data_IF_452548623555
#
_entry.id   IF_452548623555
#
_cell.length_a   1.000
_cell.length_b   1.000
_cell.length_c   1.000
_cell.angle_alpha   90.00
_cell.angle_beta   90.00
_cell.angle_gamma   90.00
#
_symmetry.space_group_name_H-M   'P 1'
#
loop_
_entity.id
_entity.type
_entity.pdbx_description
1 polymer ?
#
# COMPACT_ATOMS: atom_id res chain seq x y z
N UNK A 1 34.79 -17.06 3.90
CA UNK A 1 33.82 -15.83 3.87
C UNK A 1 32.73 -16.38 5.35
N UNK A 2 32.44 -15.95 6.07
CA UNK A 2 31.80 -16.40 7.37
C UNK A 2 30.40 -16.25 7.38
N UNK A 3 29.51 -16.95 7.22
CA UNK A 3 28.44 -16.50 7.03
C UNK A 3 27.72 -16.00 8.44
N UNK A 4 27.72 -14.99 8.69
CA UNK A 4 26.64 -14.08 9.34
C UNK A 4 25.74 -14.80 9.86
N UNK A 5 25.58 -15.24 11.29
CA UNK A 5 24.51 -15.69 12.13
C UNK A 5 23.18 -14.78 11.71
N UNK A 6 22.34 -15.16 11.65
CA UNK A 6 21.54 -14.05 11.17
C UNK A 6 20.72 -13.48 12.60
N UNK A 7 20.95 -14.03 13.73
CA UNK A 7 20.08 -14.28 15.07
C UNK A 7 20.77 -12.80 15.43
N UNK A 8 21.77 -11.43 15.07
CA UNK A 8 22.04 -11.15 15.24
C UNK A 8 20.64 -10.03 15.99
N UNK A 9 20.38 -9.37 17.56
CA UNK A 9 19.65 -8.94 18.08
C UNK A 9 18.94 -7.71 17.34
N UNK A 10 20.00 -7.08 16.73
CA UNK A 10 19.88 -6.23 16.27
C UNK A 10 18.87 -6.26 14.14
N UNK A 11 19.48 -7.31 13.59
CA UNK A 11 18.87 -8.01 12.65
C UNK A 11 17.52 -8.25 12.99
N UNK A 12 17.18 -9.31 14.09
CA UNK A 12 15.69 -9.44 14.70
C UNK A 12 14.59 -8.02 14.87
N UNK A 13 14.89 -7.11 15.65
CA UNK A 13 14.58 -5.87 16.05
C UNK A 13 14.03 -4.94 14.44
N UNK A 14 15.23 -5.24 13.66
CA UNK A 14 14.99 -4.56 12.44
C UNK A 14 13.70 -4.86 11.61
N UNK A 15 14.11 -6.43 11.52
CA UNK A 15 12.73 -7.37 11.20
C UNK A 15 11.75 -6.92 11.57
N UNK A 16 11.76 -6.93 12.83
CA UNK A 16 10.35 -6.97 13.68
C UNK A 16 9.44 -5.51 13.32
N UNK A 17 10.60 -4.51 13.57
CA UNK A 17 9.85 -3.16 13.33
C UNK A 17 9.40 -3.08 11.26
N UNK A 18 10.63 -3.18 10.64
CA UNK A 18 9.57 -3.56 9.21
C UNK A 18 8.83 -4.37 8.92
N UNK A 19 8.40 -4.89 9.94
CA UNK A 19 7.41 -5.97 9.90
C UNK A 19 5.84 -5.56 10.24
N UNK A 20 6.52 -5.12 11.64
CA UNK A 20 4.81 -3.81 11.87
C UNK A 20 4.14 -2.75 10.97
N UNK A 21 5.53 -1.98 10.39
CA UNK A 21 5.96 -0.88 9.32
C UNK A 21 4.60 -1.45 8.15
N UNK A 22 5.37 -2.57 7.47
CA UNK A 22 4.92 -3.11 6.21
C UNK A 22 3.36 -3.92 6.88
N UNK A 23 2.87 -4.33 7.66
CA UNK A 23 1.30 -4.18 8.28
C UNK A 23 0.89 -3.30 8.15
N UNK A 24 1.15 -1.67 8.78
CA UNK A 24 0.25 -0.72 8.37
C UNK A 24 0.09 -0.59 7.45
N UNK A 25 1.26 -0.11 6.89
CA UNK A 25 0.92 0.35 5.41
C UNK A 25 -0.17 -0.47 4.60
N UNK A 26 0.07 -1.78 4.76
CA UNK A 26 -0.28 -2.45 3.03
C UNK A 26 -2.10 -2.76 3.39
N UNK A 27 -2.86 -2.54 3.09
CA UNK A 27 -2.36 -2.70 1.42
C UNK A 27 -2.81 -1.34 0.65
N UNK A 28 -1.23 -1.29 -0.29
CA UNK A 28 -0.76 -0.09 -0.96
C UNK A 28 -0.97 -0.49 -2.07
N UNK A 29 -1.93 0.66 -2.85
CA UNK A 29 -1.83 0.60 -4.30
C UNK A 29 -0.91 1.68 -4.93
N UNK A 30 0.45 1.02 -6.22
CA UNK A 30 1.16 1.74 -6.53
C UNK A 30 1.37 1.78 -8.36
N UNK A 31 0.98 3.04 -8.72
CA UNK A 31 0.65 3.71 -10.73
C UNK A 31 0.10 3.01 -10.81
N UNK A 32 -0.26 3.40 -12.32
CA UNK A 32 -1.32 3.16 -13.13
C UNK A 32 0.16 2.30 -14.81
N UNK A 33 -0.03 1.39 -14.68
CA UNK A 33 -1.57 0.35 -14.54
C UNK A 33 -0.68 -0.50 -13.00
N UNK A 34 -2.15 -0.24 -12.53
CA UNK A 34 -2.28 -0.99 -11.11
C UNK A 34 -1.87 -2.18 -10.57
N UNK A 35 -0.58 -1.55 -9.18
CA UNK A 35 -0.05 -2.51 -8.56
C UNK A 35 -0.34 -2.71 -7.33
N UNK A 36 -0.93 -3.82 -6.95
CA UNK A 36 -1.27 -4.07 -5.55
C UNK A 36 -0.29 -4.91 -4.28
N UNK A 37 0.33 -4.37 -3.90
CA UNK A 37 1.35 -4.53 -2.85
C UNK A 37 0.59 -5.16 -1.59
N UNK A 38 0.55 -5.89 -0.82
CA UNK A 38 0.37 -6.34 0.48
C UNK A 38 0.97 -7.73 0.88
N UNK A 39 1.39 -6.86 2.54
CA UNK A 39 2.43 -7.90 3.24
C UNK A 39 1.50 -9.04 4.11
N UNK A 40 1.97 -9.99 3.66
CA UNK A 40 1.25 -11.60 4.04
C UNK A 40 1.91 -12.25 4.47
N UNK A 41 2.11 -12.66 5.73
CA UNK A 41 3.13 -14.06 6.57
C UNK A 41 4.33 -13.10 6.72
N UNK A 42 5.45 -13.34 5.95
CA UNK A 42 6.79 -13.31 6.34
C UNK A 42 7.49 -12.31 4.70
N UNK A 43 6.02 -12.52 3.96
CA UNK A 43 6.83 -12.11 2.32
C UNK A 43 5.69 -10.88 1.80
N UNK A 44 6.37 -9.61 1.13
CA UNK A 44 5.76 -8.43 0.47
C UNK A 44 5.43 -9.45 -0.92
N UNK A 45 3.86 -9.31 -1.10
CA UNK A 45 3.14 -9.75 -2.39
C UNK A 45 2.61 -8.64 -3.01
N UNK A 46 3.10 -8.96 -4.02
CA UNK A 46 2.78 -7.87 -5.87
C UNK A 46 1.50 -8.43 -6.60
N UNK A 47 0.91 -7.43 -7.33
CA UNK A 47 -0.21 -7.97 -8.12
C UNK A 47 -0.57 -7.17 -8.75
N UNK A 48 -0.22 -7.43 -10.10
CA UNK A 48 -0.01 -6.54 -11.62
C UNK A 48 -2.11 -6.70 -11.47
N UNK A 49 -2.51 -5.23 -11.75
CA UNK A 49 -4.00 -5.32 -11.84
C UNK A 49 -4.25 -5.18 -13.39
N UNK A 50 -3.40 -5.18 -14.48
CA UNK A 50 -3.42 -4.89 -16.18
C UNK A 50 -4.28 -6.67 -16.39
N UNK A 51 -5.27 -6.24 -17.90
CA UNK A 51 -5.83 -7.29 -17.91
C UNK A 51 -5.12 -8.68 -18.43
N UNK A 52 -3.75 -8.79 -18.30
CA UNK A 52 -3.24 -10.11 -19.06
C UNK A 52 -3.02 -10.95 -17.56
N UNK A 53 -2.46 -10.16 -16.76
CA UNK A 53 -2.33 -10.85 -15.18
C UNK A 53 -3.46 -10.95 -14.79
N UNK A 54 -4.34 -10.49 -14.22
CA UNK A 54 -5.86 -11.17 -13.82
C UNK A 54 -6.34 -12.41 -15.09
N UNK A 55 -5.63 -12.55 -15.59
CA UNK A 55 -6.28 -14.16 -16.17
C UNK A 55 -5.24 -15.15 -15.31
N UNK A 56 -3.97 -14.75 -14.76
CA UNK A 56 -2.87 -16.01 -14.59
C UNK A 56 -3.50 -16.02 -13.09
N UNK A 57 -4.24 -15.21 -12.45
CA UNK A 57 -4.31 -14.98 -10.96
C UNK A 57 -5.52 -16.37 -10.97
N UNK A 58 -5.55 -17.40 -9.62
CA UNK A 58 -6.70 -18.01 -9.21
C UNK A 58 -7.57 -17.41 -8.71
N UNK A 59 -8.92 -17.30 -9.37
CA UNK A 59 -9.92 -16.93 -8.03
C UNK A 59 -9.57 -16.31 -6.72
N UNK A 60 -9.32 -17.31 -5.85
CA UNK A 60 -9.14 -17.16 -4.46
C UNK A 60 -7.91 -15.62 -3.94
N UNK A 61 -6.66 -15.76 -5.44
CA UNK A 61 -5.88 -14.44 -5.35
C UNK A 61 -6.48 -13.70 -5.41
N UNK A 62 -7.35 -13.54 -6.45
CA UNK A 62 -7.97 -11.94 -6.75
C UNK A 62 -9.39 -11.53 -5.88
N UNK A 63 -9.92 -12.37 -5.56
CA UNK A 63 -11.13 -12.46 -4.15
C UNK A 63 -10.47 -11.49 -3.24
N UNK A 64 -9.23 -11.87 -2.50
CA UNK A 64 -8.62 -12.14 -1.27
C UNK A 64 -8.26 -10.14 -1.31
N UNK A 65 -7.47 -10.14 -2.21
CA UNK A 65 -6.81 -8.50 -2.53
C UNK A 65 -7.73 -7.88 -2.26
N UNK A 66 -9.35 -7.73 -3.26
CA UNK A 66 -10.30 -7.06 -3.22
C UNK A 66 -11.17 -7.15 -2.09
N UNK A 67 -10.97 -8.51 -0.96
CA UNK A 67 -11.80 -7.82 0.20
C UNK A 67 -10.37 -7.19 0.89
N UNK A 68 -9.34 -7.37 1.00
CA UNK A 68 -8.41 -6.51 1.63
C UNK A 68 -8.39 -5.04 1.61
N UNK A 69 -8.45 -4.62 0.43
CA UNK A 69 -8.88 -3.21 0.08
C UNK A 69 -9.55 -2.21 0.60
N UNK A 70 -10.73 -3.07 0.69
CA UNK A 70 -11.98 -2.58 1.38
C UNK A 70 -11.99 -2.50 2.50
N UNK A 71 -11.65 -3.74 3.41
CA UNK A 71 -11.55 -3.98 4.94
C UNK A 71 -10.13 -4.08 5.60
N UNK A 72 -9.32 -3.36 5.03
CA UNK A 72 -7.95 -2.65 5.81
C UNK A 72 -7.08 -1.17 5.85
N UNK A 73 -7.10 -0.17 6.63
CA UNK A 73 -6.47 0.82 6.57
C UNK A 73 -7.25 1.76 6.18
N UNK A 74 -7.24 2.84 5.70
CA UNK A 74 -7.92 4.02 5.41
C UNK A 74 -8.50 3.79 3.72
N UNK A 75 -9.66 4.04 3.80
CA UNK A 75 -9.95 3.73 2.43
C UNK A 75 -9.59 5.19 1.35
N UNK A 76 -8.90 4.93 0.13
CA UNK A 76 -8.89 6.24 -0.65
C UNK A 76 -9.62 5.59 -2.24
N UNK A 77 -9.59 6.82 -2.82
CA UNK A 77 -10.22 6.74 -3.96
C UNK A 77 -9.25 5.47 -5.03
N UNK A 78 -8.09 5.72 -5.14
CA UNK A 78 -7.52 4.25 -5.92
C UNK A 78 -7.70 3.10 -5.78
N UNK A 79 -7.88 3.00 -4.11
CA UNK A 79 -8.34 1.48 -3.25
C UNK A 79 -9.49 1.54 -3.39
N UNK A 80 -10.49 2.03 -3.75
CA UNK A 80 -11.72 1.32 -4.41
C UNK A 80 -12.19 1.59 -5.57
N UNK A 81 -11.25 2.15 -6.55
CA UNK A 81 -11.01 1.96 -7.97
C UNK A 81 -10.73 0.80 -8.35
N UNK A 82 -9.43 0.02 -7.56
CA UNK A 82 -9.09 -1.10 -7.61
C UNK A 82 -9.62 -2.25 -7.63
N UNK A 83 -10.20 -1.76 -6.47
CA UNK A 83 -11.02 -2.84 -5.72
C UNK A 83 -12.12 -3.58 -6.64
N UNK A 84 -12.98 -2.18 -7.40
CA UNK A 84 -14.17 -2.17 -8.67
C UNK A 84 -13.28 -3.36 -9.42
N UNK A 85 -12.41 -2.79 -10.26
CA UNK A 85 -11.74 -3.39 -11.07
C UNK A 85 -11.29 -4.92 -11.16
N UNK A 86 -10.93 -5.23 -9.52
CA UNK A 86 -10.81 -6.86 -9.30
C UNK A 86 -12.35 -7.07 -9.48
N UNK A 87 -13.62 -6.49 -8.86
CA UNK A 87 -14.60 -7.32 -8.63
C UNK A 87 -15.24 -7.50 -9.98
N UNK A 88 -15.27 -6.59 -11.02
CA UNK A 88 -15.89 -6.94 -11.98
C UNK A 88 -15.30 -7.79 -13.03
N UNK A 89 -13.95 -7.98 -12.86
CA UNK A 89 -13.52 -8.92 -13.56
C UNK A 89 -13.85 -10.52 -12.67
N UNK A 90 -13.79 -10.44 -11.77
CA UNK A 90 -14.18 -11.41 -10.93
C UNK A 90 -15.84 -11.81 -11.21
N UNK A 91 -16.32 -10.90 -11.35
CA UNK A 91 -18.22 -10.87 -11.37
C UNK A 91 -18.20 -11.60 -13.04
N UNK A 92 -17.25 -11.35 -14.16
CA UNK A 92 -18.10 -11.67 -15.15
C UNK A 92 -17.16 -13.07 -15.52
N UNK A 93 -15.92 -13.33 -15.12
CA UNK A 93 -15.42 -15.09 -15.03
C UNK A 93 -15.52 -16.13 -13.68
N UNK A 94 -15.74 -15.16 -12.42
CA UNK A 94 -16.12 -16.57 -11.92
C UNK A 94 -17.49 -16.85 -11.33
N UNK A 95 -18.23 -18.14 -11.76
CA UNK A 95 -19.80 -17.67 -11.60
C UNK A 95 -19.96 -18.44 -10.03
N UNK A 96 -19.60 -18.58 -9.31
CA UNK A 96 -19.11 -18.21 -7.90
C UNK A 96 -18.64 -17.56 -6.57
N UNK A 97 -18.59 -16.44 -7.76
CA UNK A 97 -17.58 -15.01 -6.94
C UNK A 97 -18.24 -14.65 -5.85
N UNK A 98 -19.49 -14.54 -5.79
CA UNK A 98 -20.42 -14.01 -4.45
C UNK A 98 -20.45 -15.10 -3.01
N UNK A 99 -20.75 -16.63 -3.85
CA UNK A 99 -20.18 -17.00 -2.80
C UNK A 99 -18.98 -17.21 -1.86
N UNK A 100 -18.16 -17.27 -2.88
CA UNK A 100 -16.58 -17.56 -2.27
C UNK A 100 -16.42 -16.43 -1.56
N UNK A 101 -16.81 -14.91 -1.99
CA UNK A 101 -16.63 -13.30 -1.21
C UNK A 101 -17.49 -13.62 0.29
N UNK A 102 -18.61 -14.25 0.28
CA UNK A 102 -19.18 -14.37 1.23
C UNK A 102 -18.61 -15.28 2.61
N UNK A 103 -17.74 -16.26 2.42
CA UNK A 103 -16.85 -16.83 3.19
C UNK A 103 -16.14 -16.43 3.57
N UNK A 104 -15.75 -14.82 3.13
CA UNK A 104 -14.29 -14.28 3.78
C UNK A 104 -15.36 -13.58 4.84
N UNK A 105 -14.45 -13.15 5.92
CA UNK A 105 -14.93 -12.38 7.05
C UNK A 105 -15.56 -11.45 6.47
N UNK A 106 -16.61 -11.00 6.89
CA UNK A 106 -17.84 -9.70 6.86
C UNK A 106 -16.87 -8.47 6.82
N UNK A 107 -16.97 -7.92 6.10
CA UNK A 107 -15.83 -6.57 5.48
C UNK A 107 -17.17 -5.36 6.48
N UNK A 108 -15.83 -4.93 7.90
CA UNK A 108 -16.83 -3.73 8.30
C UNK A 108 -16.52 -2.51 7.19
N UNK A 109 -17.08 -1.82 7.26
CA UNK A 109 -16.88 -0.64 6.43
C UNK A 109 -16.20 0.59 6.96
N UNK A 110 -14.65 0.51 6.59
CA UNK A 110 -14.00 1.46 7.32
C UNK A 110 -14.16 2.66 7.06
N UNK A 111 -13.77 3.97 7.70
CA UNK A 111 -13.90 5.09 7.72
C UNK A 111 -13.40 5.81 6.51
N UNK A 112 -13.98 6.68 5.89
CA UNK A 112 -12.98 7.50 4.46
C UNK A 112 -11.93 8.41 4.78
N UNK A 113 -10.99 8.15 4.61
CA UNK A 113 -9.90 9.53 5.38
C UNK A 113 -10.77 10.36 4.47
N UNK A 114 -10.02 12.22 5.22
CA UNK A 114 -10.61 12.85 4.59
C UNK A 114 -9.84 13.56 3.56
N UNK A 115 -10.55 14.03 2.38
CA UNK A 115 -9.78 14.54 0.94
C UNK A 115 -8.42 15.72 1.59
N UNK A 116 -9.25 16.02 2.96
CA UNK A 116 -8.22 17.65 3.17
C UNK A 116 -7.15 17.49 4.30
N UNK A 117 -6.80 16.62 4.31
CA UNK A 117 -5.39 16.54 5.32
C UNK A 117 -4.05 16.20 4.99
N UNK A 118 -3.77 17.71 4.62
CA UNK A 118 -3.00 18.30 4.03
C UNK A 118 -1.74 16.62 4.70
N UNK A 119 -0.74 16.30 3.36
CA UNK A 119 0.33 15.21 3.99
C UNK A 119 1.11 16.21 4.58
N UNK A 120 2.47 15.59 5.39
CA UNK A 120 3.74 16.67 5.86
C UNK A 120 4.49 16.59 4.54
N UNK A 121 3.94 15.88 3.62
CA UNK A 121 5.07 15.99 2.14
C UNK A 121 4.14 17.06 1.34
N UNK A 122 2.99 17.38 1.96
CA UNK A 122 2.21 18.53 1.33
C UNK A 122 1.99 19.72 1.88
N UNK A 123 3.24 19.83 2.96
CA UNK A 123 3.60 21.40 3.62
C UNK A 123 4.36 21.83 2.51
N UNK A 124 3.70 22.41 1.85
CA UNK A 124 3.90 24.18 1.40
C UNK A 124 5.13 24.28 1.63
N UNK A 125 6.01 24.57 1.99
CA UNK A 125 7.55 25.20 2.11
C UNK A 125 7.12 26.34 2.04
N UNK A 126 6.76 27.18 2.65
CA UNK A 126 6.82 28.72 2.70
C UNK A 126 7.57 29.31 2.22
N UNK A 127 7.22 30.01 0.81
CA UNK A 127 8.33 30.20 0.11
C UNK A 127 9.58 31.31 0.43
N UNK A 128 9.07 32.35 1.71
CA UNK A 128 9.37 33.07 2.05
C UNK A 128 10.71 32.71 3.11
N UNK A 129 10.44 31.07 3.33
CA UNK A 129 11.32 30.48 4.24
C UNK A 129 12.65 29.23 3.58
N UNK A 130 12.14 29.43 2.50
CA UNK A 130 13.00 28.84 1.30
C UNK A 130 14.13 29.86 1.04
N UNK A 131 13.52 30.97 0.55
CA UNK A 131 14.52 32.19 0.31
C UNK A 131 15.42 33.15 0.90
N UNK A 132 14.70 33.25 2.69
CA UNK A 132 15.69 33.22 3.93
C UNK A 132 16.36 32.09 4.32
N UNK A 133 16.36 30.91 3.90
CA UNK A 133 17.85 30.03 4.35
C UNK A 133 18.64 29.96 3.41
N UNK A 134 18.47 30.70 1.47
CA UNK A 134 19.08 30.46 0.75
C UNK A 134 19.83 32.29 0.42
N UNK A 135 19.06 32.99 1.02
CA UNK A 135 19.57 34.34 2.05
C UNK A 135 20.80 34.20 2.57
N UNK A 136 20.96 32.86 3.74
CA UNK A 136 21.37 32.81 4.81
C UNK A 136 22.40 32.22 4.68
N UNK A 137 22.66 31.29 3.68
CA UNK A 137 23.99 30.43 2.77
C UNK A 137 24.96 31.01 2.29
N UNK A 138 24.73 32.14 1.60
CA UNK A 138 25.42 33.50 1.39
C UNK A 138 26.48 34.51 1.65
N UNK A 139 25.05 34.51 3.39
CA UNK A 139 26.58 35.31 4.09
C UNK A 139 27.80 34.62 4.52
N UNK A 140 27.53 33.50 4.64
CA UNK A 140 28.87 33.14 5.77
C UNK A 140 30.02 32.73 4.43
N UNK A 141 30.29 32.87 3.09
CA UNK A 141 30.91 32.49 2.48
C UNK A 141 32.14 33.57 2.14
N UNK A 142 32.02 35.12 2.78
CA UNK A 142 32.78 36.62 2.48
C UNK A 142 32.71 36.94 4.22
N UNK A 143 33.77 36.01 4.48
CA UNK A 143 35.28 36.28 5.37
C UNK A 143 36.59 35.93 5.39
#
# INVERSE_FOLDING_TARGET
>A
MSRVKGDSYLNVLLHEKLKEFALRVSPQVVSVPFEVKFYKGRALQTYGMDLVSLKIYPAMHLIKPENMLRATGFTSEEKTEVADIIQDYCIANIKRYHQLKNRLKKVTTLPVRPTNLTIESDRVFDKDLLDAMEEGEMSDQEL
#
